data_IF_881667331467
#
_entry.id   IF_881667331467
#
_cell.length_a   1.000
_cell.length_b   1.000
_cell.length_c   1.000
_cell.angle_alpha   90.00
_cell.angle_beta   90.00
_cell.angle_gamma   90.00
#
_symmetry.space_group_name_H-M   'P 1'
#
loop_
_entity.id
_entity.type
_entity.pdbx_description
1 polymer ?
#
# COMPACT_ATOMS: atom_id res chain seq x y z
N UNK A 1 20.66 -3.52 -11.48
CA UNK A 1 19.10 -4.21 -10.61
C UNK A 1 18.10 -3.35 -10.18
N UNK A 2 17.41 -2.99 -11.06
CA UNK A 2 16.15 -2.27 -10.63
C UNK A 2 14.89 -3.35 -10.65
N UNK A 3 14.62 -3.33 -9.08
CA UNK A 3 13.55 -4.13 -8.69
C UNK A 3 12.63 -3.08 -9.05
N UNK A 4 11.19 -4.17 -10.10
CA UNK A 4 10.10 -3.87 -10.14
C UNK A 4 9.07 -4.45 -9.00
N UNK A 5 8.81 -3.10 -8.36
CA UNK A 5 7.93 -3.75 -6.61
C UNK A 5 6.91 -3.98 -7.37
N UNK A 6 6.42 -5.56 -7.41
CA UNK A 6 5.17 -5.40 -7.53
C UNK A 6 4.39 -5.88 -6.62
N UNK A 7 3.14 -5.20 -5.76
CA UNK A 7 2.45 -5.80 -5.05
C UNK A 7 2.55 -6.84 -4.41
N UNK A 8 2.72 -8.01 -4.87
CA UNK A 8 3.59 -8.97 -4.26
C UNK A 8 4.93 -9.01 -3.49
N UNK A 9 5.56 -8.73 -4.09
CA UNK A 9 7.40 -8.51 -3.72
C UNK A 9 7.38 -7.37 -2.58
N UNK A 10 6.84 -6.53 -2.51
CA UNK A 10 6.75 -5.43 -1.54
C UNK A 10 6.24 -6.21 -0.40
N UNK A 11 5.24 -7.03 -0.29
CA UNK A 11 4.57 -7.96 0.92
C UNK A 11 5.85 -9.33 1.12
N UNK A 12 6.00 -9.57 0.13
CA UNK A 12 7.06 -10.87 -0.05
C UNK A 12 8.49 -10.40 0.53
N UNK A 13 9.09 -9.65 0.36
CA UNK A 13 10.13 -8.69 0.81
C UNK A 13 9.76 -8.50 2.09
N UNK A 14 8.98 -7.31 2.85
CA UNK A 14 8.96 -7.29 4.15
C UNK A 14 8.63 -8.73 5.03
N UNK A 15 8.01 -9.73 4.72
CA UNK A 15 7.36 -10.65 5.27
C UNK A 15 8.57 -11.76 5.30
N UNK A 16 9.62 -11.99 4.26
CA UNK A 16 10.09 -12.94 4.05
C UNK A 16 11.83 -12.90 4.24
N UNK A 17 11.99 -11.70 3.83
CA UNK A 17 13.37 -11.33 3.61
C UNK A 17 14.22 -10.60 4.70
N UNK A 18 12.85 -9.76 5.69
CA UNK A 18 13.52 -8.61 6.82
C UNK A 18 12.44 -9.19 8.06
N UNK A 19 11.60 -10.40 8.06
CA UNK A 19 11.20 -11.27 9.02
C UNK A 19 9.79 -10.02 10.10
N UNK A 20 9.78 -8.71 9.74
CA UNK A 20 9.14 -7.81 10.40
C UNK A 20 7.77 -8.42 10.11
N UNK A 21 6.74 -7.75 11.14
CA UNK A 21 5.02 -7.87 11.20
C UNK A 21 5.09 -6.77 10.02
N UNK A 22 4.13 -7.24 9.46
CA UNK A 22 3.49 -6.38 8.03
C UNK A 22 2.18 -6.51 8.11
N UNK A 23 1.22 -5.43 7.89
CA UNK A 23 0.08 -4.88 7.51
C UNK A 23 -0.09 -4.62 6.34
N UNK A 24 -0.99 -4.42 6.16
CA UNK A 24 -1.40 -4.21 4.44
C UNK A 24 -3.27 -3.65 3.99
N UNK A 25 -3.01 -2.45 3.33
CA UNK A 25 -4.53 -2.27 2.37
C UNK A 25 -4.28 -1.77 1.27
N UNK A 26 -5.41 -2.26 0.22
CA UNK A 26 -5.01 -2.28 -0.96
C UNK A 26 -6.39 -1.50 -1.37
N UNK A 27 -6.33 0.02 -2.18
CA UNK A 27 -7.37 0.63 -2.36
C UNK A 27 -7.71 0.28 -3.98
N UNK A 28 -9.15 -0.92 -3.79
CA UNK A 28 -9.54 -1.19 -5.00
C UNK A 28 -10.60 0.19 -5.53
N UNK A 29 -10.36 0.06 -6.31
CA UNK A 29 -10.85 1.71 -7.41
C UNK A 29 -12.05 0.85 -7.94
N UNK A 30 -12.51 -0.46 -8.24
CA UNK A 30 -13.99 -1.36 -9.08
C UNK A 30 -15.15 -1.42 -7.93
N UNK A 31 -15.25 -0.87 -6.58
CA UNK A 31 -16.38 -1.03 -5.76
C UNK A 31 -16.44 0.82 -5.72
N UNK A 32 -17.66 0.68 -6.05
CA UNK A 32 -18.37 2.50 -5.73
C UNK A 32 -18.74 2.48 -4.18
N UNK A 33 -18.45 1.32 -3.46
CA UNK A 33 -18.64 1.74 -2.23
C UNK A 33 -16.94 2.76 -1.57
N UNK A 34 -17.81 4.25 -0.74
CA UNK A 34 -16.61 4.96 -1.01
C UNK A 34 -15.36 4.27 0.00
N UNK A 35 -14.19 3.99 -0.57
CA UNK A 35 -13.10 3.59 -0.18
C UNK A 35 -12.75 5.03 0.85
N UNK A 36 -12.81 5.03 2.30
CA UNK A 36 -13.40 5.85 3.38
C UNK A 36 -11.60 5.04 4.10
N UNK A 37 -11.23 6.08 4.75
CA UNK A 37 -9.93 6.23 6.15
C UNK A 37 -10.07 5.11 6.94
N UNK A 38 -11.49 4.72 6.92
CA UNK A 38 -12.12 3.92 8.03
C UNK A 38 -11.64 2.79 7.90
N UNK A 39 -11.93 2.35 6.57
CA UNK A 39 -12.14 1.03 6.34
C UNK A 39 -10.22 0.24 6.24
N UNK A 40 -9.26 1.67 6.09
CA UNK A 40 -8.00 1.34 5.86
C UNK A 40 -7.60 1.16 7.66
N UNK A 41 -7.71 1.73 8.51
CA UNK A 41 -7.61 1.85 9.63
C UNK A 41 -8.32 0.53 10.56
N UNK A 42 -9.39 0.18 10.34
CA UNK A 42 -10.02 -1.51 10.65
C UNK A 42 -9.29 -2.57 10.12
N UNK A 43 -8.80 -2.35 9.01
CA UNK A 43 -8.40 -3.67 8.13
C UNK A 43 -6.98 -3.86 8.80
N UNK A 44 -6.31 -2.45 9.50
CA UNK A 44 -4.80 -2.57 9.98
C UNK A 44 -5.06 -2.79 11.71
N UNK A 45 -6.25 -2.56 12.48
CA UNK A 45 -6.03 -3.13 13.61
C UNK A 45 -6.79 -4.47 13.56
N UNK A 46 -7.40 -5.28 12.89
CA UNK A 46 -7.71 -6.52 12.60
C UNK A 46 -6.24 -7.17 12.29
N UNK A 47 -5.36 -6.88 11.28
CA UNK A 47 -4.00 -7.61 11.18
C UNK A 47 -3.08 -7.52 12.15
N UNK A 48 -2.99 -6.34 13.25
CA UNK A 48 -2.43 -6.28 14.70
C UNK A 48 -2.77 -7.38 15.08
N UNK A 49 -4.04 -7.52 15.50
CA UNK A 49 -4.54 -8.25 16.51
C UNK A 49 -4.52 -9.42 16.18
N UNK A 50 -4.30 -10.34 14.84
CA UNK A 50 -3.93 -11.54 14.00
C UNK A 50 -2.68 -11.37 14.15
N UNK A 51 -1.85 -10.73 14.20
CA UNK A 51 -0.42 -10.78 14.66
C UNK A 51 0.35 -11.22 15.87
N UNK A 52 -0.49 -11.31 17.03
CA UNK A 52 -0.03 -11.66 18.10
C UNK A 52 -0.76 -12.72 18.45
N UNK A 53 0.16 -14.18 18.85
CA UNK A 53 -0.19 -14.61 19.50
C UNK A 53 -1.11 -15.16 20.55
N UNK A 54 -1.90 -15.49 21.04
CA UNK A 54 -2.97 -15.56 22.39
C UNK A 54 -2.14 -16.22 23.74
N UNK A 55 -0.68 -15.03 23.48
CA UNK A 55 0.00 -15.69 24.97
C UNK A 55 0.12 -13.98 25.90
N UNK A 56 1.08 -14.54 27.22
CA UNK A 56 0.34 -14.15 28.35
C UNK A 56 0.91 -12.49 28.29
N UNK A 57 1.26 -11.55 27.22
CA UNK A 57 0.86 -9.71 27.14
C UNK A 57 0.05 -9.49 26.05
N UNK A 58 -1.47 -10.41 26.30
CA UNK A 58 -2.32 -9.69 26.26
C UNK A 58 -2.22 -8.19 26.06
N UNK A 59 -3.53 -7.12 25.41
CA UNK A 59 -3.61 -5.91 25.21
C UNK A 59 -4.25 -6.02 26.36
N UNK A 60 -3.22 -4.48 27.33
CA UNK A 60 -4.26 -4.16 28.50
C UNK A 60 -5.82 -4.53 28.64
N UNK A 61 -6.27 -4.88 29.44
CA UNK A 61 -8.19 -5.15 29.35
C UNK A 61 -8.88 -4.19 28.47
N UNK A 62 -8.37 -2.63 29.54
CA UNK A 62 -9.04 -1.62 27.83
C UNK A 62 -8.85 -1.53 26.99
N UNK A 63 -7.66 -2.03 26.25
CA UNK A 63 -7.70 -2.10 25.26
C UNK A 63 -8.30 -3.40 24.58
N UNK A 64 -8.59 -4.40 25.06
CA UNK A 64 -8.66 -6.01 24.88
C UNK A 64 -10.27 -5.19 24.53
N UNK A 65 -11.01 -5.02 25.54
CA UNK A 65 -12.31 -4.30 25.90
C UNK A 65 -13.01 -3.56 24.17
N UNK A 66 -12.37 -2.63 24.12
CA UNK A 66 -12.63 -1.44 23.21
C UNK A 66 -12.04 -2.78 21.92
N UNK A 67 -10.93 -3.49 21.68
CA UNK A 67 -11.20 -4.27 20.36
C UNK A 67 -12.42 -5.41 20.56
N UNK A 68 -12.76 -6.32 21.37
CA UNK A 68 -13.98 -6.52 21.71
C UNK A 68 -15.32 -5.70 21.02
N UNK A 69 -15.57 -4.58 21.62
CA UNK A 69 -16.45 -3.93 21.04
C UNK A 69 -16.29 -3.50 19.78
N UNK A 70 -15.64 -3.07 18.50
CA UNK A 70 -15.81 -3.39 17.51
C UNK A 70 -15.50 -4.23 16.78
N UNK A 71 -14.49 -4.77 17.26
CA UNK A 71 -14.09 -6.00 16.26
C UNK A 71 -14.86 -7.51 16.74
N UNK A 72 -15.72 -7.84 17.69
CA UNK A 72 -15.90 -9.09 18.10
C UNK A 72 -17.13 -9.40 17.72
N UNK A 73 -17.69 -10.32 18.32
CA UNK A 73 -19.32 -11.14 18.03
C UNK A 73 -20.34 -10.45 18.19
N UNK A 74 -20.89 -9.10 18.97
CA UNK A 74 -21.53 -7.93 18.80
C UNK A 74 -20.93 -6.96 18.76
N UNK A 75 -20.25 -6.42 17.80
CA UNK A 75 -19.82 -5.46 17.39
C UNK A 75 -20.27 -3.93 17.50
N UNK A 76 -20.37 -3.03 17.93
CA UNK A 76 -20.81 -1.76 17.48
C UNK A 76 -19.82 -0.87 16.44
N UNK A 77 -21.19 -0.43 15.69
CA UNK A 77 -20.11 0.35 14.29
C UNK A 77 -19.10 1.52 14.96
N UNK A 78 -17.61 1.27 14.75
CA UNK A 78 -16.91 2.40 15.16
C UNK A 78 -17.26 3.33 14.02
N UNK A 79 -17.21 4.70 14.48
CA UNK A 79 -16.76 5.96 13.06
C UNK A 79 -15.22 6.05 12.87
N UNK A 80 -14.58 7.14 12.34
CA UNK A 80 -13.06 7.07 12.04
C UNK A 80 -12.32 7.79 13.70
N UNK A 81 -13.31 8.26 14.51
CA UNK A 81 -12.24 9.01 15.34
C UNK A 81 -12.62 7.50 16.88
N UNK A 82 -12.92 7.13 17.01
CA UNK A 82 -13.06 5.31 17.16
C UNK A 82 -11.88 4.74 16.89
N UNK A 83 -11.89 4.81 15.47
CA UNK A 83 -10.82 3.99 15.00
C UNK A 83 -9.46 4.17 15.16
N UNK A 84 -9.46 6.10 15.37
CA UNK A 84 -7.94 6.84 15.75
C UNK A 84 -7.40 5.78 17.24
N UNK A 85 -8.47 6.66 17.74
CA UNK A 85 -8.27 6.06 19.23
C UNK A 85 -8.02 4.88 19.73
N UNK A 86 -8.71 3.81 19.07
CA UNK A 86 -8.36 2.35 19.24
C UNK A 86 -6.63 2.23 18.48
N UNK A 87 -6.67 2.11 16.95
CA UNK A 87 -5.30 2.09 16.29
C UNK A 87 -4.01 2.99 17.52
N UNK A 88 -4.54 4.02 17.97
CA UNK A 88 -3.25 4.71 18.79
C UNK A 88 -3.03 3.99 20.13
N UNK A 89 -4.20 3.11 20.62
CA UNK A 89 -3.56 2.25 21.70
C UNK A 89 -3.55 0.57 21.62
N UNK A 90 -3.53 0.44 20.39
CA UNK A 90 -2.88 -0.76 19.46
C UNK A 90 -1.63 -0.75 18.97
N UNK A 91 -1.44 0.35 18.14
CA UNK A 91 -0.06 0.44 17.53
C UNK A 91 1.26 0.28 18.31
N UNK A 92 1.43 0.72 20.02
CA UNK A 92 2.62 0.45 20.29
C UNK A 92 2.98 -1.02 21.03
N UNK A 93 1.96 -2.14 21.27
CA UNK A 93 2.13 -3.62 21.44
C UNK A 93 2.54 -4.21 20.00
N UNK A 94 2.87 -3.69 19.38
CA UNK A 94 3.79 -4.58 17.57
C UNK A 94 4.23 -3.55 16.93
N UNK A 95 5.65 -3.44 17.98
CA UNK A 95 6.64 -2.68 17.70
C UNK A 95 7.28 -3.17 15.93
N UNK A 96 8.03 -2.42 15.60
CA UNK A 96 9.10 -2.82 14.13
C UNK A 96 8.13 -3.66 13.10
N UNK A 97 6.74 -2.88 13.36
CA UNK A 97 6.09 -3.46 12.04
C UNK A 97 5.66 -1.97 10.84
N UNK A 98 5.38 -3.31 9.75
CA UNK A 98 5.57 -1.97 8.49
C UNK A 98 4.31 -2.22 8.07
N UNK A 99 3.80 -1.25 8.02
CA UNK A 99 2.24 -0.67 7.09
C UNK A 99 2.49 0.00 5.73
N UNK A 100 1.46 -1.00 4.98
CA UNK A 100 1.77 -0.52 3.56
C UNK A 100 -0.25 0.38 3.36
N UNK A 101 -0.01 0.75 2.33
CA UNK A 101 -0.93 1.34 2.08
C UNK A 101 -0.86 1.81 0.41
N UNK A 102 -1.92 1.01 -0.45
CA UNK A 102 -1.64 0.47 -1.60
C UNK A 102 -2.48 1.76 -2.40
N UNK A 103 -2.03 2.28 -2.98
CA UNK A 103 -3.31 3.29 -3.66
C UNK A 103 -4.17 4.45 -3.37
N UNK A 104 -3.24 5.41 -2.05
CA UNK A 104 -3.85 6.06 -1.43
C UNK A 104 -4.20 7.35 -2.57
N UNK A 105 -3.72 7.20 -3.70
CA UNK A 105 -5.17 8.28 -4.95
C UNK A 105 -6.12 7.92 -4.64
N UNK A 106 -6.72 6.96 -4.32
CA UNK A 106 -8.35 6.31 -4.34
C UNK A 106 -9.24 7.12 -3.55
N UNK A 107 -8.53 7.66 -2.41
CA UNK A 107 -9.18 7.98 -1.53
C UNK A 107 -9.60 9.58 -1.91
N UNK A 108 -11.18 9.65 -1.20
CA UNK A 108 -11.18 11.47 -1.33
C UNK A 108 -10.44 11.82 -0.93
N UNK A 109 -10.40 13.36 -1.05
CA UNK A 109 -9.53 14.33 -0.12
C UNK A 109 -9.90 14.68 1.17
N UNK A 110 -10.72 14.23 1.94
CA UNK A 110 -10.96 14.62 3.55
C UNK A 110 -10.41 13.52 4.00
N UNK A 111 -10.38 12.40 3.58
CA UNK A 111 -10.36 11.32 4.25
C UNK A 111 -9.05 11.21 3.97
N UNK A 112 -8.27 11.20 2.69
CA UNK A 112 -6.92 11.12 2.43
C UNK A 112 -6.19 12.06 3.91
N UNK A 113 -6.65 13.25 4.17
CA UNK A 113 -5.70 14.34 4.84
C UNK A 113 -6.03 13.72 5.93
N UNK A 114 -7.39 13.06 6.41
CA UNK A 114 -7.30 13.09 7.53
C UNK A 114 -6.85 11.68 8.76
N UNK A 115 -6.47 10.89 7.13
CA UNK A 115 -5.97 9.73 7.55
C UNK A 115 -4.25 10.41 7.93
N UNK A 116 -4.00 10.94 6.94
CA UNK A 116 -2.28 11.44 6.81
C UNK A 116 -2.22 11.78 7.86
N UNK A 117 -2.89 13.21 8.07
CA UNK A 117 -2.69 13.68 9.39
C UNK A 117 -2.35 12.46 10.48
N UNK A 118 -3.24 12.18 11.14
CA UNK A 118 -3.52 10.46 11.74
C UNK A 118 -1.64 9.89 12.02
N UNK A 119 -1.48 9.47 10.24
CA UNK A 119 0.29 8.54 10.22
C UNK A 119 0.74 9.55 10.90
N UNK A 120 1.33 10.85 10.20
CA UNK A 120 2.17 11.79 10.94
C UNK A 120 2.16 12.03 11.81
N UNK A 121 1.32 11.77 13.10
CA UNK A 121 1.35 11.81 14.41
C UNK A 121 1.67 10.45 15.36
N UNK A 122 1.73 9.57 14.56
CA UNK A 122 2.58 8.05 14.82
C UNK A 122 4.13 8.07 13.71
N UNK A 123 3.92 8.31 12.92
CA UNK A 123 5.51 7.89 12.42
C UNK A 123 6.26 9.28 12.03
N UNK A 124 6.15 9.99 12.58
CA UNK A 124 6.95 11.42 12.56
C UNK A 124 7.96 11.10 13.77
N UNK A 125 7.48 11.58 15.07
CA UNK A 125 8.20 10.96 16.43
C UNK A 125 8.54 9.75 16.72
N UNK A 126 9.94 9.84 16.67
CA UNK A 126 11.05 8.54 16.74
C UNK A 126 9.99 7.69 18.19
N UNK A 127 9.74 8.63 19.40
CA UNK A 127 9.31 8.16 20.59
C UNK A 127 8.06 7.43 20.39
N UNK A 128 6.68 7.73 19.55
CA UNK A 128 5.74 7.34 19.37
C UNK A 128 6.10 5.95 18.32
N UNK A 129 6.75 6.31 17.64
CA UNK A 129 7.06 5.16 16.17
C UNK A 129 7.90 3.87 16.01
N UNK A 130 8.34 3.79 17.68
CA UNK A 130 8.55 2.15 18.08
C UNK A 130 9.49 1.15 17.17
N UNK A 131 10.22 2.10 16.16
CA UNK A 131 10.70 1.40 14.82
C UNK A 131 9.68 0.90 13.50
N UNK A 132 8.26 1.06 13.82
CA UNK A 132 7.65 0.48 13.02
C UNK A 132 7.89 1.81 11.80
N UNK A 133 7.06 0.92 10.43
CA UNK A 133 7.22 2.23 8.98
C UNK A 133 6.10 1.93 8.22
N UNK A 134 5.82 3.19 7.55
CA UNK A 134 4.56 3.09 6.54
C UNK A 134 5.44 3.33 5.20
N UNK A 135 5.07 2.78 4.64
CA UNK A 135 5.01 2.70 3.05
C UNK A 135 3.97 3.23 2.47
N UNK A 136 3.60 4.40 1.99
CA UNK A 136 2.42 4.56 0.75
C UNK A 136 1.98 5.18 -0.50
N UNK A 137 2.02 3.88 -1.08
CA UNK A 137 1.75 3.53 -2.55
C UNK A 137 0.53 4.58 -3.08
N UNK A 138 1.15 5.26 -4.14
CA UNK A 138 0.05 6.42 -5.51
C UNK A 138 0.74 6.03 -6.89
N UNK A 139 -0.39 5.94 -7.79
CA UNK A 139 0.05 6.17 -8.67
C UNK A 139 -0.21 7.53 -9.87
N UNK A 140 -0.90 8.19 -8.99
CA UNK A 140 -0.75 9.78 -9.37
C UNK A 140 -0.56 10.58 -8.02
N UNK A 141 -0.77 11.56 -7.74
CA UNK A 141 -0.30 12.54 -6.58
C UNK A 141 -1.35 12.35 -5.59
N UNK A 142 -0.84 12.34 -4.24
CA UNK A 142 -1.38 12.36 -3.04
C UNK A 142 -2.95 13.11 -3.03
N UNK A 143 -4.08 12.60 -2.72
CA UNK A 143 -4.97 13.29 -2.89
C UNK A 143 -5.31 14.67 -1.93
N UNK A 144 -5.72 16.38 -3.07
CA UNK A 144 -5.85 17.17 -1.98
C UNK A 144 -3.84 17.84 -2.48
N UNK A 145 -3.04 17.50 -3.47
CA UNK A 145 -1.66 17.80 -3.69
C UNK A 145 -0.88 18.41 -2.23
N UNK A 146 -1.18 17.37 -1.24
CA UNK A 146 -0.07 17.52 -0.42
C UNK A 146 1.54 17.02 -0.55
N UNK A 147 2.18 17.92 -0.43
CA UNK A 147 3.50 17.83 -0.73
C UNK A 147 4.33 17.34 0.43
N UNK A 148 4.38 15.92 0.86
CA UNK A 148 4.67 14.43 1.53
C UNK A 148 6.00 15.17 2.33
N UNK A 149 7.08 15.78 1.40
CA UNK A 149 8.13 16.03 1.99
C UNK A 149 8.25 17.11 2.94
N UNK A 150 7.25 18.10 3.19
CA UNK A 150 6.82 18.58 3.79
C UNK A 150 5.71 18.73 4.86
N UNK A 151 4.99 17.60 4.53
CA UNK A 151 3.80 17.40 5.39
C UNK A 151 4.50 15.98 6.53
N UNK A 152 5.14 15.16 6.01
CA UNK A 152 5.94 14.30 7.25
C UNK A 152 7.28 14.08 6.20
N UNK A 153 7.80 15.33 7.58
CA UNK A 153 9.50 15.36 7.99
C UNK A 153 10.12 13.82 8.06
N UNK A 154 11.48 13.58 7.23
CA UNK A 154 12.07 12.28 6.82
C UNK A 154 11.27 11.10 5.99
N UNK A 155 10.31 11.08 5.26
CA UNK A 155 9.67 10.48 4.48
C UNK A 155 10.72 10.61 3.47
N UNK A 156 10.94 9.10 2.93
CA UNK A 156 11.79 9.18 1.51
C UNK A 156 10.10 8.99 0.62
N UNK A 157 10.50 9.88 -0.34
CA UNK A 157 10.06 9.98 -1.70
C UNK A 157 10.71 8.92 -2.87
N UNK A 158 9.91 8.07 -3.33
CA UNK A 158 10.20 7.23 -4.24
C UNK A 158 9.78 7.26 -5.54
N UNK A 159 10.21 7.89 -6.59
CA UNK A 159 9.31 8.08 -7.95
C UNK A 159 9.90 7.39 -8.84
N UNK A 160 8.69 5.87 -9.19
CA UNK A 160 9.65 5.36 -10.52
C UNK A 160 9.36 6.06 -11.81
N UNK A 161 9.30 7.44 -11.54
CA UNK A 161 9.21 7.70 -12.91
C UNK A 161 10.47 7.85 -13.88
N UNK A 162 11.26 7.87 -13.47
CA UNK A 162 12.98 7.86 -14.14
C UNK A 162 12.69 6.76 -14.99
N UNK A 163 12.60 5.68 -15.07
CA UNK A 163 12.73 4.65 -15.58
C UNK A 163 11.62 3.66 -16.86
N UNK A 164 10.25 4.16 -16.56
CA UNK A 164 9.02 3.76 -17.06
C UNK A 164 9.32 3.11 -18.45
N UNK A 165 10.03 3.76 -19.36
CA UNK A 165 10.12 3.38 -20.95
C UNK A 165 11.44 1.79 -20.84
N UNK A 166 12.03 1.91 -19.81
CA UNK A 166 13.26 0.59 -19.92
C UNK A 166 12.21 -0.70 -18.72
N UNK A 167 11.28 -0.24 -18.27
CA UNK A 167 10.86 -0.89 -17.44
C UNK A 167 9.64 -1.66 -17.82
N UNK A 168 9.09 -0.99 -18.89
CA UNK A 168 7.70 -1.58 -19.79
C UNK A 168 8.10 -1.84 -21.05
N UNK A 169 9.49 -2.30 -21.61
CA UNK A 169 10.01 -2.88 -22.46
C UNK A 169 10.41 -4.23 -21.82
N UNK A 170 11.29 -4.38 -20.42
CA UNK A 170 11.29 -5.39 -19.86
C UNK A 170 10.09 -6.09 -19.53
N UNK A 171 9.00 -5.66 -19.32
CA UNK A 171 7.99 -6.47 -18.97
C UNK A 171 7.31 -7.01 -19.67
N UNK A 172 7.29 -6.32 -21.45
CA UNK A 172 6.85 -6.57 -22.38
C UNK A 172 8.10 -7.99 -22.70
N UNK A 173 9.02 -8.10 -22.60
CA UNK A 173 10.17 -8.72 -22.98
C UNK A 173 9.96 -9.86 -22.45
N UNK A 174 9.69 -10.05 -20.65
CA UNK A 174 9.67 -10.98 -20.03
C UNK A 174 8.05 -11.69 -20.15
N UNK A 175 7.17 -11.00 -20.23
CA UNK A 175 5.79 -11.44 -20.36
C UNK A 175 5.71 -12.45 -21.81
N UNK A 176 5.98 -11.93 -23.19
CA UNK A 176 6.92 -12.66 -23.95
C UNK A 176 7.14 -14.02 -23.97
N UNK A 177 8.30 -13.59 -22.91
CA UNK A 177 9.07 -14.99 -23.09
C UNK A 177 8.50 -15.87 -21.94
N UNK A 178 7.33 -15.44 -21.00
CA UNK A 178 7.34 -16.70 -20.43
C UNK A 178 5.65 -17.50 -21.14
N UNK A 179 4.89 -16.72 -21.50
CA UNK A 179 4.17 -17.11 -22.38
C UNK A 179 4.48 -17.86 -23.66
N UNK A 180 5.46 -17.38 -24.62
CA UNK A 180 6.39 -18.23 -25.30
C UNK A 180 6.78 -19.88 -24.72
N UNK A 181 7.11 -19.75 -23.59
CA UNK A 181 7.81 -20.77 -22.63
C UNK A 181 6.12 -22.06 -22.05
N UNK A 182 5.35 -21.01 -21.72
CA UNK A 182 4.36 -22.12 -21.26
C UNK A 182 3.06 -22.18 -22.25
N UNK A 183 2.90 -21.46 -23.06
CA UNK A 183 2.63 -22.10 -24.34
C UNK A 183 3.04 -21.35 -25.66
N UNK A 184 3.32 -22.34 -26.40
CA UNK A 184 4.01 -21.04 -27.57
C UNK A 184 3.18 -20.13 -28.34
N UNK A 185 3.66 -18.94 -28.27
CA UNK A 185 2.45 -17.99 -29.24
C UNK A 185 2.68 -17.97 -30.63
N UNK A 186 3.48 -18.42 -31.15
CA UNK A 186 3.88 -18.13 -32.59
C UNK A 186 5.68 -19.06 -32.42
N UNK A 187 6.18 -19.94 -33.61
CA UNK A 187 7.32 -19.53 -33.80
C UNK A 187 7.98 -18.49 -35.01
N UNK A 188 7.17 -17.82 -35.59
CA UNK A 188 7.26 -16.78 -35.94
C UNK A 188 7.95 -15.29 -35.53
N UNK A 189 9.16 -15.31 -35.66
CA UNK A 189 10.28 -14.24 -35.39
C UNK A 189 9.80 -13.34 -35.41
N UNK A 190 9.36 -12.79 -36.82
CA UNK A 190 8.94 -11.34 -37.44
C UNK A 190 8.03 -11.10 -36.68
N UNK A 191 6.25 -12.09 -36.28
CA UNK A 191 5.28 -11.38 -35.69
C UNK A 191 5.87 -11.43 -34.19
N UNK A 192 6.22 -11.77 -33.32
CA UNK A 192 6.55 -11.68 -32.05
C UNK A 192 7.48 -9.92 -32.17
N UNK A 193 8.37 -9.72 -33.42
CA UNK A 193 8.51 -8.60 -33.29
C UNK A 193 7.70 -7.30 -33.22
N UNK A 194 6.93 -6.95 -34.34
CA UNK A 194 5.80 -7.02 -34.60
C UNK A 194 4.72 -6.93 -33.42
N UNK A 195 4.58 -7.61 -32.86
CA UNK A 195 3.68 -7.58 -31.43
C UNK A 195 4.51 -6.76 -30.31
N UNK A 196 5.51 -7.03 -30.18
CA UNK A 196 6.40 -6.10 -29.18
C UNK A 196 6.71 -4.44 -30.08
N UNK A 197 6.66 -4.36 -30.84
CA UNK A 197 6.58 -3.27 -31.33
C UNK A 197 5.14 -2.42 -30.82
N UNK A 198 4.10 -2.91 -31.52
CA UNK A 198 2.69 -2.37 -31.01
C UNK A 198 2.74 -2.16 -29.88
N UNK A 199 3.06 -3.40 -28.69
CA UNK A 199 2.74 -2.91 -27.54
C UNK A 199 3.42 -1.93 -26.92
N UNK A 200 4.65 -1.45 -27.26
CA UNK A 200 5.67 -0.29 -27.09
C UNK A 200 5.09 0.87 -27.06
N UNK A 201 4.12 0.86 -28.49
CA UNK A 201 3.53 1.92 -29.44
C UNK A 201 2.48 2.39 -28.12
N UNK A 202 1.41 1.25 -27.87
CA UNK A 202 0.11 0.98 -27.37
C UNK A 202 0.59 1.35 -25.88
N UNK A 203 1.44 1.22 -25.33
CA UNK A 203 1.57 1.51 -23.76
C UNK A 203 2.29 2.62 -23.73
N UNK A 204 2.89 3.71 -25.16
CA UNK A 204 3.73 4.78 -24.81
C UNK A 204 2.18 5.49 -24.74
N UNK A 205 1.42 5.55 -25.68
CA UNK A 205 0.15 6.05 -25.70
C UNK A 205 -0.97 6.36 -24.53
N UNK A 206 -0.95 5.14 -23.39
CA UNK A 206 -1.65 5.29 -22.44
C UNK A 206 -1.28 6.38 -21.16
N UNK A 207 -0.31 7.09 -21.74
CA UNK A 207 0.53 7.96 -20.35
C UNK A 207 0.79 9.32 -21.51
N UNK A 208 0.45 9.74 -22.56
CA UNK A 208 0.81 10.62 -23.13
C UNK A 208 -0.26 11.55 -23.14
N UNK A 209 -1.02 11.23 -22.36
CA UNK A 209 -2.66 11.89 -22.60
C UNK A 209 -2.92 12.56 -21.11
N UNK A 210 -1.84 12.64 -20.78
CA UNK A 210 -1.64 13.64 -19.37
C UNK A 210 -0.65 14.62 -19.31
N UNK A 211 -0.13 14.69 -20.21
CA UNK A 211 0.77 16.64 -21.10
C UNK A 211 0.13 16.44 -22.13
N UNK A 212 -0.81 17.47 -21.79
CA UNK A 212 -0.86 19.03 -22.56
C UNK A 212 -0.93 20.04 -21.93
N UNK A 213 -0.59 21.04 -22.41
CA UNK A 213 0.27 22.09 -21.55
C UNK A 213 -0.74 22.89 -20.54
#
# INVERSE_FOLDING_TARGET
>A
MIAFVSRTAVIDAAKYEFGSPTVFFYCMNEHLAALDASSILSSFIKQLCDLLPWAPRSYPEDVASEIRKFFGRKRVKADLDDLKDIFTRVFPHVPDTVYVVDGIDALDREHAKSLLKFFRSLFVDPRTQQGSRILLLSRDQVPGYINMNTFMPGIRQISTSANIMQDIESYIEASITDKTMCRKLTEDSSLLEEIRQRLLEESSGMYANHIAL
#
